data_IF_363325457507
#
_entry.id   IF_363325457507
#
_cell.length_a   1.000
_cell.length_b   1.000
_cell.length_c   1.000
_cell.angle_alpha   90.00
_cell.angle_beta   90.00
_cell.angle_gamma   90.00
#
_symmetry.space_group_name_H-M   'P 1'
#
loop_
_entity.id
_entity.type
_entity.pdbx_description
1 polymer ?
#
# COMPACT_ATOMS: atom_id res chain seq x y z
N UNK A 1 -16.30 -32.51 -2.54
CA UNK A 1 -17.56 -32.35 -1.26
C UNK A 1 -17.47 -31.24 0.19
N UNK A 2 -16.05 -30.45 -0.11
CA UNK A 2 -15.59 -29.38 0.97
C UNK A 2 -15.51 -28.25 0.94
N UNK A 3 -16.01 -27.66 -0.42
CA UNK A 3 -15.99 -26.35 -0.65
C UNK A 3 -17.63 -25.92 -0.15
N UNK A 4 -18.18 -26.72 -0.29
CA UNK A 4 -20.31 -26.20 -0.24
C UNK A 4 -20.09 -25.94 1.15
N UNK A 5 -19.53 -26.16 2.53
CA UNK A 5 -19.49 -26.34 4.01
C UNK A 5 -18.86 -24.89 4.34
N UNK A 6 -17.96 -24.82 3.53
CA UNK A 6 -17.16 -23.08 4.46
C UNK A 6 -17.89 -22.05 3.69
N UNK A 7 -18.34 -22.12 2.80
CA UNK A 7 -19.32 -21.09 2.40
C UNK A 7 -20.28 -20.92 3.29
N UNK A 8 -21.30 -22.05 3.51
CA UNK A 8 -22.30 -22.06 4.89
C UNK A 8 -21.75 -21.56 5.89
N UNK A 9 -20.71 -21.79 6.52
CA UNK A 9 -20.61 -21.31 7.79
C UNK A 9 -20.19 -20.10 8.11
N UNK A 10 -19.25 -19.44 6.84
CA UNK A 10 -19.69 -17.81 6.16
C UNK A 10 -20.63 -17.40 6.66
N UNK A 11 -21.47 -17.57 5.99
CA UNK A 11 -23.24 -16.94 6.15
C UNK A 11 -23.86 -16.24 7.75
N UNK A 12 -23.22 -17.09 8.29
CA UNK A 12 -23.78 -16.64 9.62
C UNK A 12 -23.33 -15.79 11.13
N UNK A 13 -22.26 -15.26 10.67
CA UNK A 13 -21.31 -14.60 11.42
C UNK A 13 -21.14 -13.00 10.87
N UNK A 14 -21.46 -12.75 10.09
CA UNK A 14 -21.22 -11.26 8.95
C UNK A 14 -22.32 -10.68 8.89
N UNK A 15 -23.11 -9.90 9.64
CA UNK A 15 -24.05 -8.84 9.30
C UNK A 15 -23.61 -8.16 7.94
N UNK A 16 -23.10 -8.27 6.89
CA UNK A 16 -23.00 -7.61 5.78
C UNK A 16 -25.11 -7.37 5.20
N UNK A 17 -24.49 -6.18 5.42
CA UNK A 17 -25.78 -4.97 4.59
C UNK A 17 -26.28 -5.79 3.29
N UNK A 18 -27.45 -6.49 3.31
CA UNK A 18 -27.82 -7.06 2.08
C UNK A 18 -27.52 -7.49 0.67
N UNK A 19 -26.72 -8.38 0.57
CA UNK A 19 -26.97 -9.25 -0.65
C UNK A 19 -25.77 -9.31 -1.39
N UNK A 20 -24.75 -8.44 -1.01
CA UNK A 20 -23.53 -8.43 -1.84
C UNK A 20 -22.25 -9.35 -1.68
N UNK A 21 -22.05 -10.20 -2.61
CA UNK A 21 -20.72 -11.11 -2.45
C UNK A 21 -19.30 -10.20 -2.44
N UNK A 22 -18.56 -10.67 -1.81
CA UNK A 22 -17.05 -10.00 -1.49
C UNK A 22 -16.65 -9.78 -2.90
N UNK A 23 -17.04 -10.18 -3.78
CA UNK A 23 -16.38 -10.04 -5.46
C UNK A 23 -17.10 -8.89 -5.81
N UNK A 24 -18.62 -8.56 -5.50
CA UNK A 24 -19.25 -7.44 -6.17
C UNK A 24 -19.17 -6.19 -4.73
N UNK A 25 -19.10 -6.53 -3.82
CA UNK A 25 -18.49 -5.79 -2.81
C UNK A 25 -17.01 -5.12 -2.86
N UNK A 26 -16.19 -5.80 -3.84
CA UNK A 26 -14.84 -5.10 -4.10
C UNK A 26 -14.46 -4.63 -5.31
N UNK A 27 -15.99 -4.83 -6.42
CA UNK A 27 -15.79 -4.58 -7.98
C UNK A 27 -16.41 -3.27 -7.55
N UNK A 28 -17.31 -3.06 -6.76
CA UNK A 28 -17.99 -1.42 -6.29
C UNK A 28 -17.08 -0.79 -5.48
N UNK A 29 -15.99 -0.69 -4.66
CA UNK A 29 -15.02 -0.33 -4.24
C UNK A 29 -13.74 -0.41 -5.06
N UNK A 30 -13.56 -0.96 -6.05
CA UNK A 30 -12.74 -0.80 -7.08
C UNK A 30 -12.93 0.37 -7.84
N UNK A 31 -14.07 0.55 -7.86
CA UNK A 31 -14.26 1.87 -8.86
C UNK A 31 -14.40 3.52 -7.86
N UNK A 32 -14.29 2.94 -6.39
CA UNK A 32 -14.18 3.83 -5.80
C UNK A 32 -12.62 4.50 -5.48
N UNK A 33 -11.65 4.00 -6.45
CA UNK A 33 -10.22 3.82 -6.47
C UNK A 33 -9.79 4.21 -7.95
N UNK A 34 -10.43 5.21 -8.57
CA UNK A 34 -9.70 6.32 -9.49
C UNK A 34 -8.93 7.29 -9.19
N UNK A 35 -7.51 7.29 -9.93
CA UNK A 35 -7.11 8.33 -9.79
C UNK A 35 -7.48 9.94 -10.08
N UNK A 36 -7.13 10.93 -8.59
CA UNK A 36 -7.51 12.06 -8.95
C UNK A 36 -7.04 12.67 -10.43
N UNK A 37 -5.80 12.19 -11.34
CA UNK A 37 -5.32 12.59 -12.23
C UNK A 37 -5.51 11.81 -13.59
N UNK A 38 -6.29 10.76 -13.45
CA UNK A 38 -7.12 10.08 -14.65
C UNK A 38 -6.08 9.50 -15.58
N UNK A 39 -4.43 9.84 -14.95
CA UNK A 39 -3.78 8.63 -15.60
C UNK A 39 -3.73 7.04 -14.99
N UNK A 40 -4.93 6.42 -15.44
CA UNK A 40 -5.55 5.25 -15.24
C UNK A 40 -4.34 4.09 -15.73
N UNK A 41 -3.27 3.80 -15.30
CA UNK A 41 -2.52 2.64 -14.78
C UNK A 41 -3.78 2.25 -14.10
N UNK A 42 -4.36 1.07 -14.79
CA UNK A 42 -5.15 0.17 -13.86
C UNK A 42 -4.29 -0.61 -12.66
N UNK A 43 -5.53 -0.68 -11.71
CA UNK A 43 -4.29 -1.42 -10.07
C UNK A 43 -3.86 -2.85 -10.84
N UNK A 44 -4.65 -3.61 -11.93
CA UNK A 44 -4.31 -4.81 -12.98
C UNK A 44 -3.15 -4.16 -13.71
N UNK A 45 -2.72 -2.89 -13.89
CA UNK A 45 -1.24 -2.77 -15.05
C UNK A 45 -0.32 -2.99 -14.36
N UNK A 46 0.38 -4.48 -14.78
CA UNK A 46 1.58 -4.62 -14.54
C UNK A 46 2.59 -3.61 -15.84
N UNK A 47 3.72 -3.58 -15.16
CA UNK A 47 5.02 -2.66 -16.37
C UNK A 47 5.16 -4.06 -17.13
N UNK A 48 4.81 -4.34 -18.04
CA UNK A 48 4.59 -5.14 -19.16
C UNK A 48 5.87 -4.25 -19.86
N UNK A 49 6.92 -5.85 -19.70
CA UNK A 49 7.89 -5.35 -20.90
C UNK A 49 7.54 -5.36 -22.81
N UNK A 50 6.18 -4.56 -22.70
CA UNK A 50 5.56 -4.31 -24.02
C UNK A 50 6.53 -4.07 -25.21
N UNK A 51 7.13 -5.20 -25.39
CA UNK A 51 7.65 -5.32 -26.88
C UNK A 51 6.40 -5.78 -27.80
N UNK A 52 5.85 -5.02 -28.56
CA UNK A 52 4.44 -6.03 -29.12
C UNK A 52 4.73 -7.03 -29.48
N UNK A 53 3.54 -8.16 -29.34
CA UNK A 53 3.72 -9.55 -30.04
C UNK A 53 3.84 -9.84 -31.03
N UNK A 54 4.62 -9.20 -31.90
CA UNK A 54 4.79 -9.32 -33.41
C UNK A 54 6.37 -9.53 -33.46
N UNK A 55 7.25 -9.10 -33.10
CA UNK A 55 8.94 -9.36 -33.48
C UNK A 55 9.50 -9.94 -33.23
N UNK A 56 9.75 -11.42 -33.82
CA UNK A 56 10.26 -12.07 -33.26
C UNK A 56 12.10 -12.17 -33.17
N UNK A 57 12.32 -11.68 -31.79
CA UNK A 57 14.12 -11.19 -31.71
C UNK A 57 14.23 -11.96 -29.82
N UNK A 58 15.35 -12.80 -30.10
CA UNK A 58 15.66 -12.88 -28.87
C UNK A 58 16.47 -12.47 -27.27
N UNK A 59 16.45 -12.64 -26.69
CA UNK A 59 16.99 -12.35 -25.20
C UNK A 59 17.72 -11.27 -25.00
N UNK A 60 17.84 -9.88 -25.60
CA UNK A 60 18.71 -8.68 -25.56
C UNK A 60 17.48 -8.01 -24.90
N UNK A 61 16.26 -8.18 -24.60
CA UNK A 61 15.53 -7.44 -23.90
C UNK A 61 15.26 -7.24 -22.14
N UNK A 62 15.63 -8.78 -21.85
CA UNK A 62 15.48 -8.71 -20.35
C UNK A 62 17.20 -7.80 -19.83
N UNK A 63 17.66 -7.78 -20.75
CA UNK A 63 18.99 -6.54 -20.09
C UNK A 63 18.29 -5.21 -19.83
N UNK A 64 17.82 -4.96 -21.04
CA UNK A 64 17.39 -3.09 -20.75
C UNK A 64 16.03 -3.30 -20.33
N UNK A 65 15.35 -4.29 -19.63
CA UNK A 65 14.34 -4.40 -19.22
C UNK A 65 14.69 -3.65 -17.35
N UNK A 66 15.80 -4.55 -17.19
CA UNK A 66 16.45 -4.61 -16.05
C UNK A 66 17.20 -3.36 -15.79
N UNK A 67 18.20 -2.84 -17.11
CA UNK A 67 18.74 -1.63 -16.99
C UNK A 67 17.80 -0.28 -17.17
N UNK A 68 16.43 -0.41 -17.53
CA UNK A 68 15.21 0.64 -17.22
C UNK A 68 14.79 0.47 -15.74
N UNK A 69 15.05 -0.50 -15.10
CA UNK A 69 14.36 -1.23 -13.85
C UNK A 69 15.22 -0.09 -12.62
N UNK A 70 16.10 -0.36 -12.89
CA UNK A 70 17.24 -0.17 -12.36
C UNK A 70 17.46 1.14 -12.42
N UNK A 71 17.08 1.99 -13.75
CA UNK A 71 17.14 3.62 -13.84
C UNK A 71 16.18 4.28 -13.03
N UNK A 72 14.87 3.93 -13.16
CA UNK A 72 13.48 4.31 -12.89
C UNK A 72 13.52 3.64 -10.83
N UNK A 73 14.17 2.65 -10.78
CA UNK A 73 14.30 2.51 -9.05
C UNK A 73 15.70 3.54 -8.74
N UNK A 74 16.45 4.00 -9.26
CA UNK A 74 16.81 5.14 -8.87
C UNK A 74 16.73 6.56 -8.93
N UNK A 75 15.67 6.46 -9.83
CA UNK A 75 14.99 8.13 -10.17
C UNK A 75 13.81 8.35 -8.73
N UNK A 76 13.01 6.90 -8.50
CA UNK A 76 12.45 6.76 -7.21
C UNK A 76 13.07 6.64 -6.02
N UNK A 77 14.13 6.03 -6.08
CA UNK A 77 15.21 6.61 -4.91
C UNK A 77 15.60 7.87 -4.23
N UNK A 78 15.74 8.54 -5.46
CA UNK A 78 15.99 9.77 -5.13
C UNK A 78 14.89 10.93 -5.16
N UNK A 79 13.38 10.12 -5.13
CA UNK A 79 12.46 11.40 -5.43
C UNK A 79 12.31 11.39 -3.97
N UNK A 80 12.25 9.90 -3.46
CA UNK A 80 11.14 9.35 -2.10
C UNK A 80 11.73 10.79 -1.18
N UNK A 81 10.82 11.24 -0.29
CA UNK A 81 11.18 11.94 0.95
C UNK A 81 10.20 10.97 2.11
N UNK A 82 10.46 11.65 3.39
CA UNK A 82 9.68 11.52 4.35
C UNK A 82 8.40 12.00 4.35
N UNK A 83 7.66 11.08 4.48
CA UNK A 83 6.27 11.64 4.32
C UNK A 83 5.14 11.04 2.93
N UNK A 84 6.66 10.32 2.30
CA UNK A 84 5.74 10.16 1.19
C UNK A 84 4.99 9.15 0.97
N UNK A 85 4.21 8.87 0.23
CA UNK A 85 2.73 7.43 0.14
C UNK A 85 3.43 6.97 -1.16
N UNK A 86 3.65 6.13 -1.06
CA UNK A 86 4.20 4.95 -2.05
C UNK A 86 2.58 4.02 -2.82
N UNK A 87 1.99 4.25 -3.91
CA UNK A 87 1.14 3.20 -4.29
C UNK A 87 1.49 2.32 -5.39
N UNK A 88 1.44 1.18 -5.15
CA UNK A 88 1.71 -0.05 -6.20
C UNK A 88 0.79 -0.50 -6.68
N UNK A 89 0.64 -0.62 -8.16
CA UNK A 89 -0.01 -1.29 -9.23
C UNK A 89 0.35 -2.83 -9.45
N UNK A 90 -0.39 -3.70 -8.57
CA UNK A 90 0.44 -5.06 -9.19
C UNK A 90 -0.78 -6.34 -9.27
N UNK A 91 -2.35 -6.16 -9.59
CA UNK A 91 -2.83 -7.03 -9.97
C UNK A 91 -3.70 -6.86 -8.28
N UNK A 92 -5.24 -6.42 -8.77
CA UNK A 92 -6.13 -7.05 -7.27
C UNK A 92 -6.19 -5.79 -6.30
N UNK A 93 -6.07 -5.57 -5.01
CA UNK A 93 -5.92 -4.52 -4.04
C UNK A 93 -4.99 -3.74 -4.23
N UNK A 94 -3.91 -3.91 -5.00
CA UNK A 94 -3.14 -2.77 -4.67
C UNK A 94 -1.58 -2.74 -3.75
N UNK A 95 -0.74 -2.44 -3.41
CA UNK A 95 0.16 -2.30 -2.36
C UNK A 95 0.01 -0.68 -2.07
N UNK A 96 0.18 -0.32 -0.81
CA UNK A 96 0.82 0.73 -0.35
C UNK A 96 1.93 0.89 0.67
N UNK A 97 2.24 1.58 0.96
CA UNK A 97 3.75 2.13 1.56
C UNK A 97 3.57 3.57 2.06
N UNK A 98 4.47 3.81 3.14
CA UNK A 98 4.88 5.29 3.72
C UNK A 98 6.01 5.37 3.68
N UNK A 99 7.04 6.45 3.34
CA UNK A 99 8.20 6.57 3.94
C UNK A 99 8.25 7.59 5.11
N UNK A 100 9.04 6.30 6.19
CA UNK A 100 9.06 7.37 7.72
C UNK A 100 10.41 8.06 7.95
N UNK A 101 11.21 7.52 6.71
CA UNK A 101 12.30 8.85 6.26
C UNK A 101 12.37 9.15 5.43
N UNK A 102 13.80 9.74 4.86
CA UNK A 102 14.35 10.02 3.24
C UNK A 102 15.11 8.55 3.28
N UNK A 103 15.47 7.97 4.12
CA UNK A 103 15.71 6.27 4.11
C UNK A 103 15.15 5.29 4.49
N UNK A 104 14.11 5.03 5.18
CA UNK A 104 13.34 4.48 5.48
C UNK A 104 11.74 3.93 4.64
N UNK A 105 11.12 3.30 4.25
CA UNK A 105 10.18 2.66 4.00
C UNK A 105 9.22 1.81 5.06
N UNK A 106 8.13 2.02 5.05
CA UNK A 106 7.62 1.01 5.98
C UNK A 106 5.90 0.28 5.56
N UNK A 107 5.57 -0.47 5.65
CA UNK A 107 4.95 -1.60 4.56
C UNK A 107 3.96 -2.50 5.17
N UNK A 108 3.11 -2.95 5.35
CA UNK A 108 2.29 -4.04 5.60
C UNK A 108 2.47 -5.22 4.16
N UNK A 109 2.78 -6.33 3.91
CA UNK A 109 2.98 -7.05 2.92
C UNK A 109 1.79 -8.07 2.91
N UNK A 110 1.37 -8.52 2.10
CA UNK A 110 -0.13 -9.54 2.44
C UNK A 110 0.13 -11.00 1.78
N UNK A 111 1.17 -10.65 1.50
CA UNK A 111 2.07 -12.45 1.50
C UNK A 111 1.10 -13.01 0.12
N UNK A 112 0.26 -12.67 -0.44
CA UNK A 112 -0.65 -13.01 -1.79
C UNK A 112 -1.79 -14.04 -1.19
N UNK A 113 -2.04 -14.04 0.01
CA UNK A 113 -3.64 -15.08 0.32
C UNK A 113 -4.84 -14.29 0.87
N UNK A 114 -5.70 -14.06 0.08
CA UNK A 114 -6.69 -13.49 0.41
C UNK A 114 -7.78 -14.16 1.83
N UNK A 115 -7.14 -15.37 1.46
CA UNK A 115 -8.14 -16.22 2.26
C UNK A 115 -7.71 -16.16 4.09
N UNK A 116 -6.45 -16.14 4.13
CA UNK A 116 -5.63 -15.95 4.97
C UNK A 116 -5.59 -14.12 5.33
N UNK A 117 -5.78 -13.43 4.72
CA UNK A 117 -6.37 -12.06 5.11
C UNK A 117 -7.80 -11.64 5.46
N UNK A 118 -8.40 -13.50 5.37
CA UNK A 118 -10.05 -12.19 5.86
C UNK A 118 -10.49 -13.09 7.10
N UNK A 119 -9.95 -14.34 7.46
CA UNK A 119 -9.93 -15.62 8.30
C UNK A 119 -9.01 -15.03 9.44
N UNK A 120 -7.78 -15.55 9.37
CA UNK A 120 -6.68 -15.56 10.54
C UNK A 120 -5.88 -14.74 10.32
N UNK A 121 -5.60 -14.07 9.34
CA UNK A 121 -4.05 -12.68 9.76
C UNK A 121 -3.15 -13.45 9.47
N UNK A 122 -1.55 -12.49 8.99
CA UNK A 122 -0.65 -12.94 8.81
C UNK A 122 0.03 -12.19 10.25
N UNK A 123 0.48 -13.12 11.20
CA UNK A 123 1.53 -12.32 12.53
C UNK A 123 2.36 -11.56 12.20
N UNK A 124 2.81 -10.34 12.38
CA UNK A 124 3.85 -10.19 12.44
C UNK A 124 4.28 -9.53 11.75
N UNK A 125 3.45 -8.73 10.79
CA UNK A 125 3.43 -8.42 9.26
C UNK A 125 3.54 -7.27 9.07
N UNK A 126 4.19 -6.63 9.80
CA UNK A 126 4.53 -4.60 9.27
C UNK A 126 6.72 -5.20 9.25
N UNK A 127 6.92 -4.52 8.59
CA UNK A 127 7.69 -4.24 7.81
C UNK A 127 8.74 -3.00 7.81
N UNK A 128 9.70 -2.70 7.46
CA UNK A 128 10.81 -1.39 7.64
C UNK A 128 11.76 -1.72 6.80
N UNK A 129 12.10 -1.50 5.46
CA UNK A 129 13.28 -1.87 4.47
C UNK A 129 13.54 -0.26 4.47
N UNK A 130 15.01 0.27 3.73
CA UNK A 130 15.78 0.77 3.47
C UNK A 130 15.33 0.96 1.75
N UNK A 131 15.10 1.88 1.63
CA UNK A 131 14.11 2.46 0.36
C UNK A 131 14.88 1.55 -0.75
N UNK A 132 16.38 1.09 -0.69
CA UNK A 132 16.74 0.67 -2.10
C UNK A 132 16.41 -1.03 -1.74
N UNK A 133 16.69 -1.20 -0.72
CA UNK A 133 15.99 -2.82 -0.64
C UNK A 133 14.27 -3.05 -1.17
N UNK A 134 13.70 -1.92 -0.53
CA UNK A 134 12.09 -1.95 -0.98
C UNK A 134 12.20 -2.23 -1.99
N UNK A 135 12.73 -0.98 -2.74
CA UNK A 135 12.34 -0.76 -4.35
C UNK A 135 13.24 -2.03 -5.30
N UNK A 136 13.97 -2.61 -4.72
CA UNK A 136 14.93 -3.54 -5.49
C UNK A 136 14.73 -5.47 -4.75
N UNK A 137 13.71 -5.86 -3.61
CA UNK A 137 13.41 -6.83 -2.86
C UNK A 137 14.56 -7.31 -2.76
N UNK A 138 15.88 -6.46 -1.90
CA UNK A 138 16.75 -7.25 -0.95
C UNK A 138 15.95 -7.30 0.37
N UNK A 139 16.65 -8.53 0.50
CA UNK A 139 16.49 -8.70 1.93
C UNK A 139 16.96 -8.02 3.18
N UNK A 140 16.19 -7.70 4.97
CA UNK A 140 16.64 -6.89 5.29
C UNK A 140 15.66 -7.11 6.71
N UNK A 141 16.69 -7.50 7.96
CA UNK A 141 16.00 -7.63 8.95
C UNK A 141 14.88 -8.99 9.06
N UNK A 142 15.69 -10.04 7.96
CA UNK A 142 15.53 -11.38 7.90
C UNK A 142 13.91 -11.88 7.46
N UNK A 143 13.76 -10.64 6.70
CA UNK A 143 12.31 -10.70 5.65
C UNK A 143 12.66 -10.21 4.23
N UNK A 144 12.16 -10.66 3.58
CA UNK A 144 12.27 -9.96 1.56
C UNK A 144 11.27 -9.67 1.25
N UNK A 145 11.29 -7.78 0.87
CA UNK A 145 10.04 -7.50 0.06
C UNK A 145 9.84 -8.28 -1.17
N UNK A 146 8.91 -7.86 -1.86
CA UNK A 146 8.35 -8.17 -3.51
C UNK A 146 9.77 -7.52 -4.21
N UNK A 147 10.23 -7.57 -5.37
CA UNK A 147 11.06 -6.08 -5.84
C UNK A 147 9.78 -5.42 -6.59
N UNK A 148 9.41 -4.33 -5.78
CA UNK A 148 8.44 -3.50 -5.92
C UNK A 148 8.70 -2.83 -7.85
N UNK A 149 9.21 -2.76 -7.79
CA UNK A 149 9.96 -1.91 -8.94
C UNK A 149 9.45 -2.67 -10.43
N UNK A 150 9.16 -3.97 -10.46
CA UNK A 150 8.37 -4.79 -12.10
C UNK A 150 7.28 -4.44 -12.00
N UNK A 151 6.84 -3.41 -10.72
CA UNK A 151 5.43 -2.54 -10.91
C UNK A 151 5.15 -1.36 -10.94
N UNK A 152 4.31 -0.61 -11.86
CA UNK A 152 4.40 0.99 -11.71
C UNK A 152 3.89 1.07 -10.31
N UNK A 153 4.71 2.10 -9.75
CA UNK A 153 5.35 2.87 -8.79
C UNK A 153 4.93 4.53 -8.64
N UNK A 154 3.31 4.71 -7.81
CA UNK A 154 3.26 6.22 -7.86
C UNK A 154 3.54 6.54 -6.64
N UNK A 155 4.54 7.49 -6.57
CA UNK A 155 4.84 8.23 -5.33
C UNK A 155 3.84 9.93 -5.25
N UNK A 156 3.27 10.26 -4.06
CA UNK A 156 2.22 10.61 -3.62
C UNK A 156 2.95 12.14 -2.26
N UNK A 157 2.63 12.93 -2.66
CA UNK A 157 3.42 13.70 -1.34
C UNK A 157 2.08 14.91 -1.53
N UNK A 158 2.03 15.48 0.32
CA UNK A 158 1.08 16.49 0.82
C UNK A 158 1.68 17.59 0.41
N UNK A 159 1.65 19.04 0.11
CA UNK A 159 2.44 20.21 0.05
C UNK A 159 2.73 20.72 1.69
N UNK A 160 2.47 20.30 2.51
CA UNK A 160 3.01 20.85 3.67
C UNK A 160 3.88 19.56 4.54
N UNK A 161 4.95 20.18 4.46
CA UNK A 161 6.56 19.19 4.90
C UNK A 161 6.04 18.89 6.34
N UNK A 162 6.00 20.27 7.40
CA UNK A 162 5.57 19.96 8.39
C UNK A 162 4.97 18.33 9.05
N UNK A 163 3.43 18.80 8.51
CA UNK A 163 2.22 17.94 8.71
C UNK A 163 2.92 16.33 7.97
N UNK A 164 3.51 15.92 7.46
CA UNK A 164 4.12 14.85 6.14
C UNK A 164 5.02 14.22 7.32
N UNK A 165 5.83 15.17 7.80
CA UNK A 165 6.99 13.80 8.79
C UNK A 165 6.32 14.25 10.52
N UNK A 166 5.16 14.61 10.85
CA UNK A 166 4.69 14.35 11.94
C UNK A 166 4.12 12.86 11.33
N UNK A 167 3.16 13.01 10.23
CA UNK A 167 2.70 11.74 9.93
C UNK A 167 3.19 10.34 9.67
N UNK A 168 4.68 10.50 9.16
CA UNK A 168 5.54 9.56 8.98
C UNK A 168 6.33 9.40 10.49
N UNK A 169 6.77 9.95 11.42
CA UNK A 169 6.28 10.19 12.80
C UNK A 169 5.77 9.08 13.33
N UNK A 170 4.27 9.47 13.49
CA UNK A 170 3.60 8.49 13.95
C UNK A 170 3.27 7.54 13.44
N UNK A 171 3.60 7.07 12.25
CA UNK A 171 3.92 5.80 11.49
C UNK A 171 4.96 4.59 12.33
N UNK A 172 5.69 5.42 12.16
CA UNK A 172 6.99 5.00 12.91
C UNK A 172 6.86 3.85 14.18
N UNK A 173 6.81 5.36 15.24
CA UNK A 173 6.04 5.26 16.38
C UNK A 173 5.34 3.89 16.86
N UNK A 174 4.21 4.16 15.76
CA UNK A 174 3.39 2.99 16.67
C UNK A 174 2.78 2.04 15.78
N UNK A 175 3.66 1.61 14.32
CA UNK A 175 3.69 0.28 13.68
C UNK A 175 5.19 -0.11 13.54
N UNK A 176 6.10 0.48 13.93
CA UNK A 176 7.56 -0.10 13.73
C UNK A 176 8.22 -0.04 15.16
N UNK A 177 8.53 1.20 15.35
CA UNK A 177 9.43 1.32 16.29
C UNK A 177 8.97 2.49 17.47
N UNK A 178 8.57 2.18 18.82
CA UNK A 178 8.59 3.49 19.52
C UNK A 178 9.20 4.71 19.51
N UNK A 179 10.72 4.27 19.73
CA UNK A 179 11.73 5.00 19.83
C UNK A 179 12.61 5.65 18.60
N UNK A 180 12.05 5.46 17.51
CA UNK A 180 12.18 5.58 15.90
C UNK A 180 13.46 4.83 15.50
N UNK A 181 13.73 3.70 16.07
CA UNK A 181 15.12 2.81 16.00
C UNK A 181 15.04 1.87 14.95
N UNK A 182 15.99 1.53 14.30
CA UNK A 182 15.80 1.04 13.20
C UNK A 182 15.21 -0.69 13.38
N UNK A 183 15.75 -1.39 14.79
CA UNK A 183 15.33 -2.88 14.90
C UNK A 183 13.37 -2.52 15.29
N UNK A 184 12.76 -3.78 14.65
CA UNK A 184 11.65 -3.81 15.30
C UNK A 184 11.09 -3.77 16.59
N UNK A 185 9.78 -2.94 17.14
CA UNK A 185 9.14 -3.59 18.82
C UNK A 185 7.71 -3.31 18.51
N UNK A 186 7.09 -2.84 17.24
CA UNK A 186 6.02 -3.05 17.07
C UNK A 186 5.69 -4.07 16.51
N UNK A 187 4.60 -5.21 16.41
CA UNK A 187 4.38 -6.65 16.39
C UNK A 187 2.55 -6.25 15.77
N UNK A 188 2.89 -5.92 14.02
CA UNK A 188 1.21 -5.85 13.80
C UNK A 188 0.66 -7.09 13.51
N UNK A 189 -0.58 -7.64 13.33
CA UNK A 189 -1.35 -8.31 12.47
C UNK A 189 -1.85 -7.88 11.09
N UNK A 190 -1.30 -8.65 10.01
CA UNK A 190 -2.01 -7.99 8.95
C UNK A 190 -3.21 -8.55 8.75
N UNK A 191 -4.70 -8.14 8.53
CA UNK A 191 -5.74 -8.64 8.16
C UNK A 191 -6.74 -7.72 7.64
N UNK A 192 -7.46 -8.22 6.83
CA UNK A 192 -8.79 -7.09 6.04
C UNK A 192 -9.85 -7.23 7.37
N UNK A 193 -9.76 -6.10 8.03
CA UNK A 193 -11.23 -5.88 8.92
C UNK A 193 -11.79 -4.58 8.99
N UNK A 194 -12.89 -4.54 9.39
CA UNK A 194 -14.41 -3.87 8.89
C UNK A 194 -14.07 -2.04 9.77
N UNK A 195 -12.88 -1.70 10.32
CA UNK A 195 -13.12 -0.37 10.89
C UNK A 195 -11.44 0.25 10.82
N UNK A 196 -11.47 1.27 10.38
CA UNK A 196 -10.18 2.09 10.29
C UNK A 196 -9.47 2.51 11.54
N UNK A 197 -10.38 2.49 12.14
CA UNK A 197 -10.21 3.39 13.71
C UNK A 197 -8.91 2.15 14.43
N UNK A 198 -9.10 1.04 14.51
CA UNK A 198 -8.34 -0.34 15.24
C UNK A 198 -6.94 -0.40 14.61
N UNK A 199 -6.13 -0.42 15.64
CA UNK A 199 -5.00 -0.33 14.99
C UNK A 199 -3.92 -1.80 14.68
N UNK A 200 -4.11 -2.55 15.21
CA UNK A 200 -3.83 -4.02 14.88
C UNK A 200 -5.56 -5.08 15.13
N UNK A 201 -5.84 -5.75 14.12
CA UNK A 201 -5.20 -5.96 12.86
C UNK A 201 -5.02 -4.86 12.14
N UNK A 202 -4.09 -4.39 11.08
CA UNK A 202 -4.03 -3.51 10.32
C UNK A 202 -3.96 -3.90 8.92
N UNK A 203 -3.77 -3.61 7.33
CA UNK A 203 -3.25 -4.02 6.52
C UNK A 203 -2.44 -2.55 5.58
N UNK A 204 -1.72 -2.58 4.55
CA UNK A 204 -1.04 -1.98 3.89
C UNK A 204 -1.56 -0.11 3.24
N UNK A 205 -2.57 -0.34 2.95
CA UNK A 205 -3.46 1.28 2.67
C UNK A 205 -3.82 1.53 4.71
N UNK A 206 -4.54 0.61 4.87
CA UNK A 206 -4.99 1.26 6.89
C UNK A 206 -3.72 1.71 7.52
N UNK A 207 -2.83 1.04 7.34
CA UNK A 207 -1.25 1.76 7.84
C UNK A 207 -1.17 3.57 7.29
N UNK A 208 -1.28 3.61 5.93
CA UNK A 208 -0.99 4.87 5.54
C UNK A 208 -1.93 5.75 6.00
N UNK A 209 -3.44 5.41 5.92
CA UNK A 209 -4.67 6.12 6.38
C UNK A 209 -4.19 6.77 7.98
N UNK A 210 -4.38 6.01 8.76
CA UNK A 210 -4.22 6.14 10.06
C UNK A 210 -2.82 7.07 10.02
N UNK A 211 -1.64 6.96 9.49
CA UNK A 211 -0.49 7.12 9.83
C UNK A 211 -0.79 9.01 9.60
N UNK A 212 -1.88 9.53 8.31
CA UNK A 212 -2.55 10.78 8.22
C UNK A 212 -3.60 11.14 9.23
N UNK A 213 -4.62 10.42 9.29
CA UNK A 213 -5.40 10.42 10.35
C UNK A 213 -5.27 11.06 11.70
N UNK A 214 -4.20 10.58 12.33
CA UNK A 214 -3.96 10.44 13.80
C UNK A 214 -2.76 10.99 13.76
N UNK A 215 -1.59 11.02 12.68
CA UNK A 215 -0.28 11.39 12.98
C UNK A 215 0.17 13.13 12.36
N UNK A 216 -1.17 13.77 12.30
CA UNK A 216 -1.26 15.04 11.45
C UNK A 216 -1.37 16.43 12.91
N UNK A 217 -1.98 15.56 14.23
CA UNK A 217 -2.08 16.31 15.31
C UNK A 217 -3.43 16.91 15.66
N UNK A 218 -3.69 18.08 15.50
CA UNK A 218 -4.84 18.68 15.13
C UNK A 218 -5.12 19.27 13.82
N UNK A 219 -4.42 18.95 13.02
CA UNK A 219 -4.58 19.07 11.28
C UNK A 219 -5.46 18.48 11.05
N UNK A 220 -6.65 18.62 10.43
CA UNK A 220 -7.26 17.66 9.37
C UNK A 220 -6.81 17.35 8.26
N UNK A 221 -5.79 16.30 8.08
CA UNK A 221 -5.57 15.84 6.93
C UNK A 221 -6.26 15.11 6.20
N UNK A 222 -6.98 14.05 6.89
CA UNK A 222 -7.83 12.79 6.07
C UNK A 222 -9.47 13.46 6.18
N UNK A 223 -10.35 13.36 5.76
CA UNK A 223 -11.88 14.11 5.75
C UNK A 223 -12.14 13.23 7.17
N UNK A 224 -12.87 13.75 8.17
CA UNK A 224 -12.97 13.26 8.94
C UNK A 224 -14.26 12.26 8.68
N UNK A 225 -15.24 12.35 7.70
CA UNK A 225 -16.25 11.00 7.07
C UNK A 225 -15.48 10.22 6.38
N UNK A 226 -14.58 9.82 6.32
CA UNK A 226 -13.34 8.41 6.21
C UNK A 226 -13.29 7.89 8.02
N UNK A 227 -13.38 8.39 8.62
CA UNK A 227 -13.18 7.67 9.77
C UNK A 227 -14.38 6.36 9.99
N UNK A 228 -14.24 5.02 10.41
CA UNK A 228 -14.89 4.37 10.68
C UNK A 228 -15.21 3.40 9.19
N UNK A 229 -14.74 3.93 8.35
CA UNK A 229 -14.60 3.23 6.96
C UNK A 229 -14.29 1.70 7.09
N UNK A 230 -14.40 1.07 6.73
CA UNK A 230 -14.79 -0.69 6.57
C UNK A 230 -13.24 -0.77 6.06
N UNK A 231 -13.36 -0.79 4.73
CA UNK A 231 -12.23 -0.60 4.29
C UNK A 231 -11.11 0.69 3.40
N UNK A 232 -10.13 0.60 3.42
CA UNK A 232 -9.42 1.48 2.58
C UNK A 232 -8.59 1.13 1.50
N UNK A 233 -8.93 1.32 0.29
CA UNK A 233 -7.94 1.13 -1.14
C UNK A 233 -6.79 1.95 -1.17
N UNK A 234 -5.96 1.15 -1.37
CA UNK A 234 -4.14 1.76 -1.67
C UNK A 234 -4.21 3.20 -3.11
N UNK A 235 -5.08 2.62 -4.22
CA UNK A 235 -5.41 3.83 -5.21
C UNK A 235 -6.46 4.74 -4.74
N UNK A 236 -7.20 4.56 -3.62
CA UNK A 236 -8.35 5.91 -2.87
C UNK A 236 -7.42 6.54 -1.77
N UNK A 237 -6.57 6.17 -1.65
CA UNK A 237 -5.94 7.12 -0.25
C UNK A 237 -5.59 8.29 -0.65
N UNK A 238 -5.27 8.90 -1.92
CA UNK A 238 -5.33 10.46 -2.24
C UNK A 238 -6.14 11.17 -2.64
N UNK A 239 -7.13 10.39 -2.80
CA UNK A 239 -8.63 11.16 -2.32
C UNK A 239 -8.89 11.47 -1.46
N UNK A 240 -8.77 10.93 -0.34
CA UNK A 240 -9.42 11.10 1.08
C UNK A 240 -8.51 12.03 1.59
N UNK A 241 -7.65 13.07 1.27
CA UNK A 241 -7.00 14.06 1.98
C UNK A 241 -7.97 15.37 2.18
N UNK A 242 -8.50 16.21 2.39
CA UNK A 242 -8.90 17.40 2.61
C UNK A 242 -7.92 18.44 1.82
N UNK A 243 -8.70 19.41 1.21
CA UNK A 243 -8.27 20.28 0.12
C UNK A 243 -6.76 21.13 -0.14
N UNK A 244 -6.15 21.79 1.00
CA UNK A 244 -4.79 22.10 1.77
C UNK A 244 -4.21 21.11 1.81
N UNK A 245 -4.47 19.80 2.00
CA UNK A 245 -3.43 18.65 2.34
C UNK A 245 -3.89 17.76 1.24
N UNK A 246 -3.91 18.06 0.26
CA UNK A 246 -4.41 16.74 -1.09
C UNK A 246 -3.02 16.82 -1.41
N UNK A 247 -2.47 15.69 -1.55
CA UNK A 247 -1.40 14.96 -2.27
C UNK A 247 -1.24 15.61 -3.56
N UNK A 248 -0.38 15.81 -3.94
CA UNK A 248 0.41 15.52 -6.07
C UNK A 248 0.87 14.48 -5.95
N UNK A 249 0.48 13.89 -7.03
CA UNK A 249 1.88 13.10 -7.88
C UNK A 249 3.07 13.40 -8.17
N UNK A 250 3.90 12.97 -7.28
CA UNK A 250 5.47 13.49 -7.84
C UNK A 250 5.91 12.83 -9.13
N UNK A 251 5.48 11.71 -9.17
CA UNK A 251 5.70 10.72 -10.61
C UNK A 251 5.02 9.16 -10.36
N UNK A 252 5.81 8.49 -11.63
CA UNK A 252 5.38 7.44 -11.86
C UNK A 252 6.59 6.78 -12.51
N UNK A 253 6.89 5.81 -11.58
CA UNK A 253 7.78 4.91 -11.55
C UNK A 253 8.45 3.28 -11.96
#
# INVERSE_FOLDING_TARGET
>A
MHLKRIIFLLKKSIKYGKGLTFEQWFSDIANYGAFPDGEGHSASEKKTNNLDEHSGFEKNEYNLAQGSQTTNGNKLKNAIKKGDILIISNGGFGHAAIATSDTYILEMSGGGNIAKWLATGISDNNHQFSKDNWIFGKAEQGVRPSKHIENWIQLWRIPDKSTANKCANYADATFWNSGHGYKKNRHITYRLTDATTTRNPNYCSKLVFQSFYYGSGNATVIQPSMAGLSFVSSAALPNLFTGKYMPYKVGTF
#
